data_IF_257213580821
#
_entry.id   IF_257213580821
#
_cell.length_a   1.000
_cell.length_b   1.000
_cell.length_c   1.000
_cell.angle_alpha   90.00
_cell.angle_beta   90.00
_cell.angle_gamma   90.00
#
_symmetry.space_group_name_H-M   'P 1'
#
loop_
_entity.id
_entity.type
_entity.pdbx_description
1 polymer ?
#
# COMPACT_ATOMS: atom_id res chain seq x y z
N UNK A 1 22.20 13.82 35.08
CA UNK A 1 20.69 14.38 34.24
C UNK A 1 20.39 13.32 32.83
N UNK A 2 21.73 11.85 33.00
CA UNK A 2 21.22 10.83 31.66
C UNK A 2 20.58 9.78 32.37
N UNK A 3 20.92 9.65 33.80
CA UNK A 3 20.05 8.39 34.12
C UNK A 3 18.25 8.46 34.61
N UNK A 4 17.62 9.62 34.35
CA UNK A 4 16.60 9.93 34.52
C UNK A 4 15.79 9.23 33.27
N UNK A 5 16.32 9.76 32.22
CA UNK A 5 15.78 9.04 30.89
C UNK A 5 15.18 8.10 30.69
N UNK A 6 16.75 7.19 31.00
CA UNK A 6 16.86 5.43 30.53
C UNK A 6 15.37 4.84 32.00
N UNK A 7 15.63 5.32 32.81
CA UNK A 7 14.52 4.53 34.23
C UNK A 7 13.17 5.30 33.57
N UNK A 8 13.22 6.69 32.93
CA UNK A 8 11.32 6.92 32.54
C UNK A 8 11.52 6.05 31.15
N UNK A 9 12.02 5.87 29.81
CA UNK A 9 12.07 5.17 29.03
C UNK A 9 11.74 3.58 29.34
N UNK A 10 12.32 2.96 30.32
CA UNK A 10 12.22 2.04 30.90
C UNK A 10 10.36 1.49 31.52
N UNK A 11 10.55 2.72 32.19
CA UNK A 11 8.86 2.39 33.00
C UNK A 11 7.92 2.98 32.03
N UNK A 12 7.77 3.61 30.89
CA UNK A 12 6.96 3.95 29.64
C UNK A 12 6.63 2.13 28.74
N UNK A 13 8.04 1.67 28.52
CA UNK A 13 8.04 0.44 27.61
C UNK A 13 7.24 -0.46 28.42
N UNK A 14 7.73 -0.47 29.31
CA UNK A 14 7.34 -2.05 30.22
C UNK A 14 5.40 -1.51 30.66
N UNK A 15 4.90 -0.08 30.79
CA UNK A 15 3.24 0.02 30.95
C UNK A 15 2.90 -0.10 29.29
N UNK A 16 3.99 0.09 28.27
CA UNK A 16 2.92 -0.47 27.08
C UNK A 16 2.90 -2.09 27.12
N UNK A 17 3.92 -2.71 27.31
CA UNK A 17 3.99 -3.97 27.48
C UNK A 17 2.68 -4.31 28.04
N UNK A 18 2.92 -4.48 29.07
CA UNK A 18 1.36 -4.33 30.17
C UNK A 18 0.26 -4.30 29.28
N UNK A 19 0.04 -2.96 28.66
CA UNK A 19 -1.68 -2.88 28.23
C UNK A 19 -1.81 -3.42 26.85
N UNK A 20 -0.81 -3.57 26.16
CA UNK A 20 -0.99 -4.73 25.00
C UNK A 20 -0.45 -6.21 25.48
N UNK A 21 0.03 -6.72 26.63
CA UNK A 21 -0.27 -8.02 27.15
C UNK A 21 -1.87 -8.38 27.76
N UNK A 22 -3.07 -7.50 28.17
CA UNK A 22 -3.79 -7.26 28.64
C UNK A 22 -4.41 -7.64 27.70
N UNK A 23 -5.07 -6.52 26.50
CA UNK A 23 -5.44 -6.71 24.79
C UNK A 23 -5.44 -8.23 24.58
N UNK A 24 -4.19 -8.20 24.45
CA UNK A 24 -4.19 -9.67 23.89
C UNK A 24 -4.82 -10.38 24.49
N UNK A 25 -4.74 -10.48 25.86
CA UNK A 25 -5.54 -11.73 26.80
C UNK A 25 -7.31 -11.69 26.43
N UNK A 26 -7.60 -10.46 26.81
CA UNK A 26 -9.31 -9.85 26.38
C UNK A 26 -9.37 -10.37 25.05
N UNK A 27 -8.75 -10.60 24.25
CA UNK A 27 -8.74 -11.07 22.70
C UNK A 27 -9.30 -12.59 22.40
N UNK A 28 -8.05 -13.41 23.26
CA UNK A 28 -8.22 -14.43 23.51
C UNK A 28 -9.34 -15.04 24.15
N UNK A 29 -10.07 -14.74 25.20
CA UNK A 29 -11.25 -14.67 25.85
C UNK A 29 -12.23 -14.60 25.66
N UNK A 30 -12.03 -13.77 24.60
CA UNK A 30 -13.54 -13.21 23.35
C UNK A 30 -13.42 -14.56 22.43
N UNK A 31 -12.33 -14.94 21.92
CA UNK A 31 -12.39 -15.92 20.88
C UNK A 31 -11.75 -15.40 19.72
N UNK A 32 -11.99 -13.80 19.88
CA UNK A 32 -10.99 -12.87 18.73
C UNK A 32 -10.28 -13.57 17.99
N UNK A 33 -9.41 -14.38 18.75
CA UNK A 33 -8.36 -14.92 17.66
C UNK A 33 -8.36 -16.09 17.60
N UNK A 34 -9.67 -17.03 17.49
CA UNK A 34 -9.76 -18.43 17.52
C UNK A 34 -10.70 -18.32 15.72
N UNK A 35 -10.65 -19.38 15.09
CA UNK A 35 -11.12 -19.97 13.63
C UNK A 35 -10.82 -18.60 12.72
N UNK A 36 -9.81 -18.39 12.74
CA UNK A 36 -9.29 -17.65 11.86
C UNK A 36 -8.98 -17.87 10.46
N UNK A 37 -9.44 -17.13 9.09
CA UNK A 37 -8.85 -17.82 8.00
C UNK A 37 -7.34 -17.84 8.20
N UNK A 38 -6.83 -19.33 7.63
CA UNK A 38 -5.70 -20.09 7.83
C UNK A 38 -5.50 -20.92 8.89
N UNK A 39 -5.71 -20.68 10.07
CA UNK A 39 -5.80 -21.43 11.33
C UNK A 39 -5.30 -22.69 11.33
N UNK A 40 -3.98 -23.09 11.91
CA UNK A 40 -3.38 -24.36 11.92
C UNK A 40 -3.24 -25.16 10.44
N UNK A 41 -2.74 -23.91 9.09
CA UNK A 41 -2.37 -24.16 7.76
C UNK A 41 -1.46 -23.84 7.82
N UNK A 42 -0.28 -24.51 7.05
CA UNK A 42 0.85 -23.64 6.73
C UNK A 42 0.71 -22.35 6.47
N UNK A 43 1.46 -21.38 7.02
CA UNK A 43 1.84 -19.45 6.10
C UNK A 43 2.18 -19.54 4.91
N UNK A 44 1.38 -18.97 4.36
CA UNK A 44 1.37 -18.47 3.14
C UNK A 44 2.54 -17.24 3.34
N UNK A 45 3.86 -17.82 2.75
CA UNK A 45 4.82 -16.68 2.68
C UNK A 45 4.76 -15.80 1.45
N UNK A 46 4.32 -14.47 1.76
CA UNK A 46 4.53 -13.58 0.69
C UNK A 46 5.78 -13.22 -0.19
N UNK A 47 5.98 -13.05 -1.59
CA UNK A 47 7.32 -12.95 -2.11
C UNK A 47 7.37 -11.36 -2.10
N UNK A 48 8.23 -11.58 -0.79
CA UNK A 48 8.50 -10.10 -0.33
C UNK A 48 10.54 -9.81 -0.64
N UNK A 49 11.00 -10.70 -1.68
CA UNK A 49 12.16 -10.61 -2.03
C UNK A 49 12.46 -9.24 -2.73
N UNK A 50 11.94 -8.11 -3.12
CA UNK A 50 11.77 -6.98 -3.50
C UNK A 50 12.42 -6.11 -2.56
N UNK A 51 11.97 -6.32 -1.58
CA UNK A 51 11.88 -5.49 -0.25
C UNK A 51 13.64 -5.72 0.46
N UNK A 52 14.50 -4.88 0.93
CA UNK A 52 15.33 -5.19 1.95
C UNK A 52 14.70 -5.68 3.34
N UNK A 53 15.21 -6.81 3.58
CA UNK A 53 15.23 -7.41 4.71
C UNK A 53 14.82 -6.53 5.96
N UNK A 54 15.33 -4.99 6.06
CA UNK A 54 15.71 -5.07 7.44
C UNK A 54 14.02 -3.52 6.86
N UNK A 55 13.46 -3.96 6.06
CA UNK A 55 11.80 -3.16 5.77
C UNK A 55 10.93 -4.22 5.56
N UNK A 56 10.87 -5.55 5.52
CA UNK A 56 10.34 -6.35 5.02
C UNK A 56 8.65 -6.56 6.19
N UNK A 57 9.38 -6.07 7.31
CA UNK A 57 8.12 -6.52 8.47
C UNK A 57 7.36 -4.80 8.33
N UNK A 58 7.95 -3.50 8.19
CA UNK A 58 7.17 -2.23 8.15
C UNK A 58 6.38 -2.47 6.89
N UNK A 59 6.97 -3.09 5.77
CA UNK A 59 6.25 -2.94 4.81
C UNK A 59 4.93 -4.07 4.17
N UNK A 60 4.99 -5.36 5.22
CA UNK A 60 4.11 -6.49 5.40
C UNK A 60 2.74 -5.56 6.56
N UNK A 61 3.41 -4.69 7.32
CA UNK A 61 2.20 -4.24 8.36
C UNK A 61 1.82 -3.61 7.87
N UNK A 62 2.31 -2.33 6.89
CA UNK A 62 1.33 -1.52 5.70
C UNK A 62 0.53 -2.06 5.33
N UNK A 63 0.72 -3.40 4.74
CA UNK A 63 0.03 -4.30 3.50
C UNK A 63 -1.35 -4.69 4.37
N UNK A 64 -0.98 -5.15 5.57
CA UNK A 64 -1.73 -6.46 6.38
C UNK A 64 -2.93 -5.22 7.28
N UNK A 65 -2.68 -3.43 7.11
CA UNK A 65 -3.50 -2.75 7.30
C UNK A 65 -4.33 -1.99 6.62
N UNK A 66 -4.08 -2.54 5.46
CA UNK A 66 -4.58 -1.62 4.53
C UNK A 66 -3.93 -0.52 3.78
N UNK A 67 -2.99 -0.09 4.85
CA UNK A 67 -2.85 1.18 4.41
C UNK A 67 -1.85 1.00 2.80
N UNK A 68 -2.34 2.16 1.80
CA UNK A 68 -1.80 2.19 0.69
C UNK A 68 -0.64 3.68 0.72
N UNK A 69 0.39 3.67 0.38
CA UNK A 69 1.23 4.43 0.56
C UNK A 69 0.43 6.26 -0.15
N UNK A 70 0.75 7.15 0.10
CA UNK A 70 0.03 8.16 -0.60
C UNK A 70 0.22 8.34 -2.01
N UNK A 71 1.60 7.88 -2.63
CA UNK A 71 2.24 8.02 -3.91
C UNK A 71 1.42 6.71 -4.81
N UNK A 72 1.26 5.51 -4.01
CA UNK A 72 0.32 4.48 -4.89
C UNK A 72 -1.33 4.73 -4.62
N UNK A 73 -2.10 5.27 -4.05
CA UNK A 73 -3.13 5.93 -3.86
C UNK A 73 -3.20 7.02 -5.12
N UNK A 74 -2.12 7.92 -5.34
CA UNK A 74 -1.99 8.84 -6.48
C UNK A 74 -2.28 8.43 -7.97
N UNK A 75 -1.02 7.05 -7.71
CA UNK A 75 -1.04 5.96 -9.14
C UNK A 75 -2.23 5.32 -9.44
N UNK A 76 -3.20 5.06 -8.59
CA UNK A 76 -4.47 4.92 -8.54
C UNK A 76 -5.78 5.40 -8.98
N UNK A 77 -5.37 6.64 -8.65
CA UNK A 77 -6.37 7.94 -9.20
C UNK A 77 -5.94 8.32 -10.71
N UNK A 78 -4.54 8.23 -10.94
CA UNK A 78 -4.50 8.61 -12.28
C UNK A 78 -4.42 7.56 -13.26
N UNK A 79 -5.01 6.34 -12.59
CA UNK A 79 -4.96 5.61 -13.72
C UNK A 79 -6.95 5.34 -13.96
N UNK A 80 -7.45 5.88 -12.94
CA UNK A 80 -8.60 6.05 -13.12
C UNK A 80 -9.19 7.56 -13.99
N UNK A 81 -8.76 8.39 -13.36
CA UNK A 81 -9.11 9.23 -14.39
C UNK A 81 -8.59 9.45 -15.70
N UNK A 82 -7.61 8.32 -16.40
CA UNK A 82 -7.17 8.68 -17.46
C UNK A 82 -7.83 7.41 -18.47
N UNK A 83 -8.69 6.57 -17.55
CA UNK A 83 -9.72 5.81 -18.54
C UNK A 83 -11.28 6.61 -18.69
N UNK A 84 -11.04 7.03 -17.54
CA UNK A 84 -12.51 8.09 -17.36
C UNK A 84 -12.27 9.03 -18.88
N UNK A 85 -11.01 9.50 -19.16
CA UNK A 85 -10.56 10.47 -19.88
C UNK A 85 -10.85 10.14 -21.46
N UNK A 86 -10.83 8.62 -21.50
CA UNK A 86 -10.30 7.88 -22.66
C UNK A 86 -12.15 7.92 -23.23
N UNK A 87 -12.78 7.84 -22.23
CA UNK A 87 -14.54 7.38 -22.52
C UNK A 87 -14.85 9.40 -22.64
N UNK A 88 -14.52 9.63 -22.32
CA UNK A 88 -14.94 11.15 -22.15
C UNK A 88 -14.75 12.03 -24.19
N UNK A 89 -15.96 12.64 -24.13
CA UNK A 89 -15.38 13.73 -25.51
C UNK A 89 -14.73 14.87 -24.96
N UNK A 90 -14.01 15.02 -25.71
CA UNK A 90 -12.55 16.42 -25.61
C UNK A 90 -13.38 17.89 -25.38
N UNK A 91 -14.42 18.06 -26.12
CA UNK A 91 -14.97 19.35 -25.76
C UNK A 91 -15.79 19.38 -24.75
N UNK A 92 -15.97 18.48 -23.99
CA UNK A 92 -16.52 18.58 -22.41
C UNK A 92 -15.90 19.23 -21.42
N UNK A 93 -16.66 20.50 -21.01
CA UNK A 93 -15.80 20.99 -19.80
C UNK A 93 -15.44 20.17 -18.72
N UNK A 94 -16.05 19.01 -18.12
CA UNK A 94 -15.87 18.17 -17.70
C UNK A 94 -14.33 17.30 -17.90
N UNK A 95 -14.01 17.15 -18.78
CA UNK A 95 -13.00 16.73 -19.39
C UNK A 95 -11.92 17.26 -19.56
N UNK A 96 -12.16 18.68 -19.41
CA UNK A 96 -11.15 19.28 -19.19
C UNK A 96 -10.60 19.38 -17.75
N UNK A 97 -11.24 19.63 -17.07
CA UNK A 97 -11.08 19.78 -15.36
C UNK A 97 -10.17 18.42 -14.97
N UNK A 98 -10.78 17.24 -15.28
CA UNK A 98 -10.18 16.02 -15.01
C UNK A 98 -8.73 16.17 -15.94
N UNK A 99 -8.40 16.49 -16.69
CA UNK A 99 -7.50 16.41 -17.54
C UNK A 99 -5.81 17.20 -17.00
N UNK A 100 -6.84 18.62 -16.28
CA UNK A 100 -5.93 19.44 -15.54
C UNK A 100 -5.55 18.78 -14.20
N UNK A 101 -6.48 17.65 -13.56
CA UNK A 101 -6.33 17.48 -12.42
C UNK A 101 -4.99 15.86 -12.82
N UNK A 102 -5.50 15.68 -13.76
CA UNK A 102 -4.40 14.16 -14.30
C UNK A 102 -3.02 14.76 -14.25
N UNK A 103 -2.97 15.72 -14.79
CA UNK A 103 -1.52 16.84 -15.01
C UNK A 103 -1.15 17.09 -13.70
N UNK A 104 -1.43 17.02 -12.45
CA UNK A 104 -1.30 17.90 -11.17
C UNK A 104 -0.80 16.64 -10.84
N UNK A 105 -1.32 14.71 -11.19
CA UNK A 105 -1.39 14.45 -10.45
C UNK A 105 0.09 13.17 -11.08
N UNK A 106 -0.07 13.74 -12.16
CA UNK A 106 1.55 13.69 -13.31
C UNK A 106 2.70 14.05 -12.44
N UNK A 107 2.91 15.59 -12.06
CA UNK A 107 3.56 15.95 -11.53
C UNK A 107 4.01 15.91 -9.94
N UNK A 108 3.24 15.33 -9.44
CA UNK A 108 3.32 14.76 -7.95
C UNK A 108 3.85 13.41 -7.76
N UNK A 109 3.41 12.73 -8.64
CA UNK A 109 4.06 11.23 -8.77
C UNK A 109 5.20 11.48 -9.26
N UNK A 110 5.98 12.36 -10.11
CA UNK A 110 7.08 12.05 -10.71
C UNK A 110 7.83 12.66 -9.55
N UNK A 111 7.60 14.05 -8.95
CA UNK A 111 8.21 14.40 -7.56
C UNK A 111 8.55 13.25 -6.89
N UNK A 112 7.85 12.16 -6.11
CA UNK A 112 8.05 11.10 -5.55
C UNK A 112 8.76 9.99 -5.99
N UNK A 113 9.39 10.50 -7.20
CA UNK A 113 10.32 9.34 -7.75
C UNK A 113 9.56 8.08 -8.55
N UNK A 114 8.44 8.68 -9.01
CA UNK A 114 7.30 7.45 -9.47
C UNK A 114 7.65 8.24 -11.19
N UNK A 115 7.67 7.19 -12.32
CA UNK A 115 7.49 7.45 -13.61
C UNK A 115 5.62 7.27 -13.84
N UNK A 116 5.43 8.16 -14.38
CA UNK A 116 4.01 8.35 -15.16
C UNK A 116 3.86 7.05 -16.35
N UNK A 117 4.91 6.57 -17.02
CA UNK A 117 4.63 5.55 -18.18
C UNK A 117 3.59 4.56 -17.80
N UNK A 118 3.65 4.38 -16.65
CA UNK A 118 2.12 3.02 -16.73
C UNK A 118 0.87 3.99 -17.17
N UNK A 119 0.46 5.32 -17.51
CA UNK A 119 -0.62 5.65 -18.03
C UNK A 119 -0.74 5.65 -19.44
N UNK A 120 0.44 5.07 -20.09
CA UNK A 120 0.56 5.09 -21.15
C UNK A 120 0.48 3.87 -21.98
N UNK A 121 0.67 2.92 -21.34
CA UNK A 121 -0.27 1.40 -21.73
C UNK A 121 0.74 0.63 -23.22
N UNK A 122 2.07 1.37 -23.50
CA UNK A 122 2.69 1.02 -24.21
C UNK A 122 3.79 -0.66 -24.00
N UNK A 123 3.29 -1.02 -23.47
CA UNK A 123 3.96 -2.54 -22.73
C UNK A 123 2.89 -3.27 -22.44
N UNK A 124 1.41 -3.18 -22.75
CA UNK A 124 -0.25 -4.24 -22.42
C UNK A 124 0.10 -4.48 -24.06
N UNK A 125 -0.10 -3.86 -25.14
CA UNK A 125 -0.05 -4.26 -25.94
C UNK A 125 0.53 -5.02 -26.66
N UNK A 126 1.94 -4.89 -26.48
CA UNK A 126 3.06 -5.85 -27.18
C UNK A 126 3.02 -6.97 -25.91
N UNK A 127 3.16 -7.07 -24.93
CA UNK A 127 2.93 -8.39 -23.99
C UNK A 127 1.48 -8.93 -24.55
N UNK A 128 0.71 -8.51 -24.15
CA UNK A 128 -0.58 -9.23 -25.54
C UNK A 128 -0.40 -9.69 -26.45
N UNK A 129 0.33 -8.87 -27.36
CA UNK A 129 0.72 -9.48 -28.99
C UNK A 129 2.03 -10.90 -28.54
N UNK A 130 2.80 -11.09 -27.44
CA UNK A 130 3.64 -11.89 -27.17
C UNK A 130 3.03 -12.91 -26.70
N UNK A 131 1.93 -12.63 -25.58
CA UNK A 131 1.19 -14.13 -25.22
C UNK A 131 0.20 -14.80 -25.99
N UNK A 132 0.00 -14.20 -27.20
CA UNK A 132 -1.25 -14.79 -28.56
C UNK A 132 -0.41 -15.30 -29.30
N UNK A 133 1.00 -15.08 -29.14
CA UNK A 133 1.65 -16.06 -30.13
C UNK A 133 1.98 -17.05 -29.41
N UNK A 134 2.23 -17.65 -27.95
CA UNK A 134 2.42 -18.78 -27.33
C UNK A 134 1.94 -20.30 -27.61
N UNK A 135 0.12 -19.60 -27.93
CA UNK A 135 -0.91 -20.70 -28.42
C UNK A 135 -0.78 -20.89 -29.93
#
# INVERSE_FOLDING_TARGET
MLLADITVWGSLMWLIDQLVEQHIREAQEKGELSNLPGEGAPLHLEDDSGVPVELRTAYRLLKNSGYLPPELEMRREALALHDLLRELNPDNEKARELSKHLTLLKIKLHQAGISTDFLHGEYSDVIHQRLQQEE
#
